data_IF_768450583664
#
_entry.id   IF_768450583664
#
_cell.length_a   1.000
_cell.length_b   1.000
_cell.length_c   1.000
_cell.angle_alpha   90.00
_cell.angle_beta   90.00
_cell.angle_gamma   90.00
#
_symmetry.space_group_name_H-M   'P 1'
#
loop_
_entity.id
_entity.type
_entity.pdbx_description
1 polymer ?
#
# COMPACT_ATOMS: atom_id res chain seq x y z
N UNK A 1 -3.90 16.66 -3.11
CA UNK A 1 -4.61 15.67 -3.30
C UNK A 1 -4.66 14.35 -1.78
N UNK A 2 -5.41 14.32 -1.27
CA UNK A 2 -5.04 13.40 -0.18
C UNK A 2 -5.05 11.81 -0.24
N UNK A 3 -4.82 10.24 -0.30
CA UNK A 3 -5.42 9.28 -0.64
C UNK A 3 -7.06 9.19 -0.26
N UNK A 4 -7.88 9.67 0.42
CA UNK A 4 -9.26 9.74 0.91
C UNK A 4 -9.58 10.41 -0.26
N UNK A 5 -9.32 11.55 -0.77
CA UNK A 5 -9.98 12.06 -1.99
C UNK A 5 -9.73 11.58 -2.98
N UNK A 6 -8.73 10.78 -3.30
CA UNK A 6 -8.58 9.70 -4.96
C UNK A 6 -8.92 8.65 -4.58
N UNK A 7 -9.00 8.25 -3.26
CA UNK A 7 -10.01 6.67 -3.77
C UNK A 7 -11.43 7.66 -4.07
N UNK A 8 -11.83 8.46 -3.12
CA UNK A 8 -13.43 8.81 -3.65
C UNK A 8 -13.88 8.83 -5.15
N UNK A 9 -11.99 9.53 -6.44
CA UNK A 9 -12.88 9.55 -7.41
C UNK A 9 -12.77 7.93 -8.20
N UNK A 10 -11.63 7.77 -7.46
CA UNK A 10 -11.29 6.06 -8.03
C UNK A 10 -12.84 5.19 -7.42
N UNK A 11 -13.54 5.44 -6.89
CA UNK A 11 -14.38 4.76 -6.23
C UNK A 11 -15.93 4.62 -7.11
N UNK A 12 -16.04 5.90 -8.10
CA UNK A 12 -17.01 5.85 -9.10
C UNK A 12 -16.70 4.99 -9.54
N UNK A 13 -15.72 4.50 -10.27
CA UNK A 13 -15.63 3.37 -11.27
C UNK A 13 -15.60 2.05 -10.90
N UNK A 14 -15.13 1.86 -9.57
CA UNK A 14 -14.37 0.93 -9.10
C UNK A 14 -15.39 0.15 -7.74
N UNK A 15 -15.04 -1.15 -7.77
CA UNK A 15 -16.00 -1.44 -6.40
C UNK A 15 -15.13 -1.82 -5.55
N UNK A 16 -13.58 -1.77 -5.87
CA UNK A 16 -12.65 -1.76 -4.50
C UNK A 16 -11.52 -0.82 -4.89
N UNK A 17 -11.26 0.07 -4.11
CA UNK A 17 -9.91 0.94 -3.90
C UNK A 17 -8.95 1.09 -3.06
N UNK A 18 -7.37 0.82 -3.36
CA UNK A 18 -6.69 1.05 -2.26
C UNK A 18 -6.07 2.24 -2.79
N UNK A 19 -5.64 3.74 -2.17
CA UNK A 19 -4.49 4.35 -2.61
C UNK A 19 -3.85 5.01 -1.42
N UNK A 20 -2.63 4.57 -2.06
CA UNK A 20 -1.47 4.44 -0.84
C UNK A 20 -0.57 5.63 -0.89
N UNK A 21 -0.34 6.80 -0.39
CA UNK A 21 1.07 7.59 -0.77
C UNK A 21 2.20 7.49 -0.18
N UNK A 22 3.10 7.82 -0.26
CA UNK A 22 4.48 7.34 0.90
C UNK A 22 5.58 8.64 0.81
N UNK A 23 5.58 9.59 1.71
CA UNK A 23 6.71 10.55 1.77
C UNK A 23 7.74 10.08 2.81
N UNK A 24 8.62 10.61 2.68
CA UNK A 24 9.72 10.64 3.39
C UNK A 24 10.34 12.01 4.17
N UNK A 25 10.27 11.97 5.48
CA UNK A 25 10.32 13.32 6.16
C UNK A 25 11.84 13.30 6.19
N UNK A 26 12.19 14.95 6.21
CA UNK A 26 13.37 15.23 6.34
C UNK A 26 14.41 14.49 7.49
N UNK A 27 13.75 13.75 8.56
CA UNK A 27 14.21 12.52 9.51
C UNK A 27 14.60 11.62 8.80
N UNK A 28 13.95 10.91 7.67
CA UNK A 28 14.38 10.17 7.18
C UNK A 28 13.35 8.55 6.81
N UNK A 29 12.55 9.53 8.00
CA UNK A 29 11.70 8.29 8.79
C UNK A 29 10.33 8.48 7.12
N UNK A 30 9.54 7.41 7.17
CA UNK A 30 8.74 7.11 6.23
C UNK A 30 7.41 7.54 6.85
N UNK A 31 6.12 8.17 6.34
CA UNK A 31 4.99 8.28 6.25
C UNK A 31 4.21 7.50 5.27
N UNK A 32 2.54 7.04 5.55
CA UNK A 32 1.84 6.58 4.66
C UNK A 32 0.89 7.16 4.66
N UNK A 33 0.12 8.18 3.59
CA UNK A 33 -1.08 8.04 3.71
C UNK A 33 -2.13 7.22 2.81
N UNK A 34 -3.16 6.69 3.35
CA UNK A 34 -3.65 5.65 2.47
C UNK A 34 -5.27 5.42 3.08
N UNK A 35 -5.81 4.83 1.95
CA UNK A 35 -7.25 4.85 1.98
C UNK A 35 -7.85 3.50 1.43
N UNK A 36 -8.44 3.28 2.00
CA UNK A 36 -8.83 1.36 1.60
C UNK A 36 -10.96 1.83 1.83
N UNK A 37 -11.63 1.08 0.13
CA UNK A 37 -12.36 1.69 0.45
C UNK A 37 -12.91 0.04 -0.36
N UNK A 38 -14.13 -0.60 0.52
CA UNK A 38 -14.68 -1.67 0.18
C UNK A 38 -13.95 -2.60 -0.01
N UNK A 39 -12.97 -2.80 0.73
CA UNK A 39 -11.28 -3.98 0.42
C UNK A 39 -11.84 -4.91 1.38
N UNK A 40 -12.56 -6.28 1.12
CA UNK A 40 -12.76 -7.58 1.45
C UNK A 40 -10.73 -8.07 1.39
N UNK A 41 -10.73 -9.18 2.69
CA UNK A 41 -9.67 -10.20 2.51
C UNK A 41 -9.22 -10.62 1.25
N UNK A 42 -10.12 -10.86 0.21
CA UNK A 42 -9.93 -11.58 -1.53
C UNK A 42 -9.13 -10.35 -2.22
N UNK A 43 -9.93 -9.68 -2.07
CA UNK A 43 -9.14 -8.27 -2.40
C UNK A 43 -8.21 -7.56 -2.34
N UNK A 44 -7.82 -7.44 -0.92
CA UNK A 44 -6.37 -7.17 -0.22
C UNK A 44 -5.48 -8.31 -0.91
N UNK A 45 -5.72 -9.48 -1.12
CA UNK A 45 -4.66 -10.59 -1.61
C UNK A 45 -4.74 -10.09 -3.10
N UNK A 46 -5.06 -9.69 -3.83
CA UNK A 46 -5.25 -9.41 -5.16
C UNK A 46 -4.42 -7.76 -5.12
N UNK A 47 -4.32 -7.09 -4.83
CA UNK A 47 -3.57 -6.05 -4.85
C UNK A 47 -2.14 -6.46 -4.00
N UNK A 48 -1.81 -7.24 -3.15
CA UNK A 48 -0.47 -8.19 -2.10
C UNK A 48 -0.16 -8.37 -3.65
N UNK A 49 -0.61 -9.72 -4.44
CA UNK A 49 0.20 -10.12 -5.56
C UNK A 49 0.39 -9.24 -6.65
N UNK A 50 -0.28 -8.22 -6.76
CA UNK A 50 0.22 -7.56 -7.51
C UNK A 50 1.24 -6.43 -7.49
N UNK A 51 1.54 -6.00 -6.15
CA UNK A 51 2.52 -5.58 -5.79
C UNK A 51 3.43 -6.51 -5.47
N UNK A 52 3.63 -7.37 -5.42
CA UNK A 52 5.07 -8.37 -5.18
C UNK A 52 5.24 -8.84 -6.81
N UNK A 53 4.42 -8.93 -7.76
CA UNK A 53 5.06 -8.95 -9.22
C UNK A 53 5.10 -7.71 -10.21
N UNK A 54 4.81 -6.34 -9.28
CA UNK A 54 5.96 -5.31 -9.55
C UNK A 54 6.76 -5.33 -9.21
N UNK A 55 7.47 -5.60 -7.79
CA UNK A 55 8.36 -5.62 -7.28
C UNK A 55 9.50 -6.68 -8.12
N UNK A 56 8.83 -7.70 -8.09
CA UNK A 56 9.60 -8.74 -9.12
C UNK A 56 9.56 -8.33 -10.35
N UNK A 57 8.84 -7.21 -11.18
CA UNK A 57 9.48 -7.22 -12.51
C UNK A 57 10.15 -5.97 -12.58
N UNK A 58 10.71 -4.89 -11.62
CA UNK A 58 11.36 -3.88 -11.53
C UNK A 58 12.55 -4.52 -11.04
N UNK A 59 12.80 -4.98 -10.00
CA UNK A 59 13.85 -6.17 -9.72
C UNK A 59 14.47 -7.29 -10.95
N UNK A 60 15.60 -6.27 -11.68
CA UNK A 60 16.10 -7.56 -12.58
C UNK A 60 16.90 -8.31 -11.93
N UNK A 61 16.25 -9.10 -10.63
CA UNK A 61 17.23 -10.01 -10.33
C UNK A 61 16.20 -11.28 -9.64
N UNK A 62 16.31 -12.27 -9.80
CA UNK A 62 15.45 -13.80 -9.54
C UNK A 62 15.17 -14.04 -8.29
N UNK A 63 14.67 -12.49 -7.16
CA UNK A 63 14.16 -12.81 -5.95
C UNK A 63 13.15 -13.80 -5.86
N UNK A 64 13.69 -14.76 -4.64
CA UNK A 64 12.03 -15.07 -4.62
C UNK A 64 11.04 -14.86 -4.17
N UNK A 65 9.55 -14.70 -4.28
CA UNK A 65 8.37 -14.62 -3.19
C UNK A 65 8.82 -14.38 -1.74
N UNK A 66 9.55 -15.21 -1.25
CA UNK A 66 10.04 -15.74 0.12
C UNK A 66 10.82 -14.52 0.63
N UNK A 67 11.50 -14.29 -0.40
CA UNK A 67 12.68 -13.63 0.24
C UNK A 67 12.04 -11.80 0.27
N UNK A 68 11.28 -11.57 -0.63
CA UNK A 68 10.25 -9.96 -0.55
C UNK A 68 9.28 -10.52 0.56
N UNK A 69 8.66 -11.36 0.86
CA UNK A 69 7.67 -11.66 1.84
C UNK A 69 8.35 -11.36 3.41
N UNK A 70 9.65 -11.87 3.43
CA UNK A 70 10.38 -11.81 4.29
C UNK A 70 10.76 -10.22 4.94
N UNK A 71 11.13 -9.43 3.95
CA UNK A 71 11.11 -7.82 3.94
C UNK A 71 9.80 -7.24 4.26
N UNK A 72 8.98 -7.46 3.73
CA UNK A 72 7.49 -7.08 3.84
C UNK A 72 7.07 -7.50 5.62
N UNK A 73 7.74 -8.58 6.30
CA UNK A 73 7.34 -8.81 7.32
C UNK A 73 8.10 -7.88 8.40
N UNK A 74 9.20 -8.03 7.94
CA UNK A 74 10.28 -6.99 8.60
C UNK A 74 9.61 -5.31 9.04
N UNK A 75 9.07 -5.06 7.80
CA UNK A 75 8.26 -3.78 7.86
C UNK A 75 7.25 -3.78 8.26
N UNK A 76 6.48 -4.42 8.55
CA UNK A 76 5.29 -4.78 9.27
C UNK A 76 5.86 -4.76 10.70
N UNK A 77 6.63 -5.39 11.47
CA UNK A 77 6.88 -6.11 12.86
C UNK A 77 7.69 -4.45 13.12
N UNK A 78 8.10 -3.93 12.29
CA UNK A 78 8.71 -2.22 12.52
C UNK A 78 7.62 -1.03 12.95
N UNK A 79 6.61 -1.43 11.91
CA UNK A 79 5.86 -0.55 11.62
C UNK A 79 5.93 0.66 10.41
N UNK A 80 5.00 1.16 9.82
CA UNK A 80 5.25 2.11 9.28
C UNK A 80 3.86 3.55 9.33
N UNK A 81 4.82 4.76 10.61
CA UNK A 81 3.87 5.73 10.99
C UNK A 81 2.44 5.76 10.15
N UNK A 82 1.30 6.05 10.43
CA UNK A 82 0.29 6.80 9.44
C UNK A 82 0.53 8.20 9.21
N UNK A 83 0.12 8.76 8.52
CA UNK A 83 -0.44 10.47 8.42
C UNK A 83 -1.80 9.99 9.37
N UNK A 84 -2.04 10.87 10.66
CA UNK A 84 -2.67 11.24 11.38
C UNK A 84 -4.46 11.72 11.26
N UNK A 85 -4.68 11.94 9.45
CA UNK A 85 -5.42 12.67 8.73
C UNK A 85 -5.77 11.44 7.86
N UNK A 86 -5.44 10.20 7.44
CA UNK A 86 -5.61 9.16 6.87
C UNK A 86 -6.44 8.58 7.83
N UNK A 87 -7.82 8.43 7.37
CA UNK A 87 -8.98 7.48 7.27
C UNK A 87 -9.06 6.11 6.44
N UNK A 88 -9.20 5.11 7.56
CA UNK A 88 -9.64 4.12 6.35
C UNK A 88 -11.18 3.59 6.60
N UNK A 89 -10.90 3.94 4.79
CA UNK A 89 -12.66 3.51 4.19
C UNK A 89 -12.94 4.73 3.75
N UNK A 90 -14.16 4.79 3.29
CA UNK A 90 -14.91 5.83 3.32
C UNK A 90 -16.65 6.27 3.23
#
# INVERSE_FOLDING_TARGET
MNAQEAARILAKDNDSVVVVGITREASGDLISDECFFNLDEFHAAVVCANLVGYILKIQKRKNSIDHILKGVKQLVDVGIPLDEKTERGL
#
